data_IF_563734988234
#
_entry.id   IF_563734988234
#
_cell.length_a   1.000
_cell.length_b   1.000
_cell.length_c   1.000
_cell.angle_alpha   90.00
_cell.angle_beta   90.00
_cell.angle_gamma   90.00
#
_symmetry.space_group_name_H-M   'P 1'
#
loop_
_entity.id
_entity.type
_entity.pdbx_description
1 polymer ?
#
# COMPACT_ATOMS: atom_id res chain seq x y z
N UNK A 1 -10.06 -21.98 -15.04
CA UNK A 1 -9.49 -21.24 -14.11
C UNK A 1 -9.69 -21.57 -12.74
N UNK A 2 -8.40 -21.71 -11.76
CA UNK A 2 -8.61 -22.77 -10.67
C UNK A 2 -9.90 -21.52 -9.54
N UNK A 3 -10.70 -22.17 -9.19
CA UNK A 3 -11.55 -21.64 -8.05
C UNK A 3 -10.90 -21.53 -6.59
N UNK A 4 -11.21 -20.58 -5.69
CA UNK A 4 -10.89 -20.71 -4.51
C UNK A 4 -11.99 -21.00 -3.47
N UNK A 5 -11.69 -21.52 -2.38
CA UNK A 5 -12.46 -22.20 -1.69
C UNK A 5 -13.88 -21.37 -1.34
N UNK A 6 -13.74 -20.10 -1.72
CA UNK A 6 -14.94 -19.14 -1.50
C UNK A 6 -15.90 -19.36 -2.80
N UNK A 7 -15.41 -20.19 -3.84
CA UNK A 7 -15.97 -20.60 -5.05
C UNK A 7 -16.14 -19.42 -6.57
N UNK A 8 -15.46 -18.46 -6.18
CA UNK A 8 -14.68 -17.34 -7.23
C UNK A 8 -13.54 -17.79 -7.74
N UNK A 9 -13.54 -17.24 -8.82
CA UNK A 9 -12.11 -17.60 -9.72
C UNK A 9 -10.96 -16.63 -9.11
N UNK A 10 -9.78 -17.82 -8.67
CA UNK A 10 -8.57 -17.08 -7.87
C UNK A 10 -7.76 -16.10 -8.58
N UNK A 11 -8.25 -15.28 -10.39
CA UNK A 11 -7.39 -14.25 -10.26
C UNK A 11 -8.60 -13.02 -9.96
N UNK A 12 -10.03 -13.20 -9.87
CA UNK A 12 -11.01 -12.69 -8.77
C UNK A 12 -10.12 -12.18 -8.10
N UNK A 13 -10.35 -13.08 -6.76
CA UNK A 13 -9.94 -12.97 -5.19
C UNK A 13 -8.51 -12.30 -5.76
N UNK A 14 -7.25 -12.50 -5.97
CA UNK A 14 -6.02 -12.03 -5.95
C UNK A 14 -6.73 -10.51 -6.83
N UNK A 15 -7.44 -10.17 -7.47
CA UNK A 15 -7.73 -8.40 -8.17
C UNK A 15 -8.44 -8.01 -6.90
N UNK A 16 -8.84 -8.49 -6.25
CA UNK A 16 -9.82 -8.00 -4.99
C UNK A 16 -8.85 -7.69 -3.84
N UNK A 17 -7.90 -8.30 -3.53
CA UNK A 17 -6.40 -8.08 -2.76
C UNK A 17 -6.15 -7.01 -3.05
N UNK A 18 -5.70 -6.82 -4.35
CA UNK A 18 -4.67 -5.16 -4.90
C UNK A 18 -6.21 -4.08 -4.79
N UNK A 19 -7.25 -4.50 -5.38
CA UNK A 19 -8.22 -3.58 -5.13
C UNK A 19 -8.36 -3.32 -3.55
N UNK A 20 -8.04 -3.41 -2.62
CA UNK A 20 -8.05 -3.26 -1.29
C UNK A 20 -7.08 -2.50 -1.00
N UNK A 21 -6.51 -2.14 -1.68
CA UNK A 21 -5.05 -1.54 -1.26
C UNK A 21 -5.29 -0.30 -1.38
N UNK A 22 -6.37 0.35 -2.61
CA UNK A 22 -6.92 1.64 -2.82
C UNK A 22 -7.67 2.29 -2.03
N UNK A 23 -8.95 1.65 -1.16
CA UNK A 23 -9.34 1.98 -0.48
C UNK A 23 -8.64 2.62 1.07
N UNK A 24 -7.51 2.76 1.34
CA UNK A 24 -6.26 3.07 2.42
C UNK A 24 -6.50 2.50 3.36
N UNK A 25 -7.13 1.18 3.57
CA UNK A 25 -7.39 0.44 4.61
C UNK A 25 -6.49 -0.34 4.72
N UNK A 26 -5.07 -0.12 5.73
CA UNK A 26 -4.59 -0.99 6.13
C UNK A 26 -5.00 -2.27 6.45
N UNK A 27 -6.51 -2.12 7.17
CA UNK A 27 -7.10 -3.81 7.99
C UNK A 27 -7.66 -4.36 6.88
N UNK A 28 -8.60 -3.64 5.68
CA UNK A 28 -9.09 -4.31 4.36
C UNK A 28 -7.98 -5.63 3.89
N UNK A 29 -6.59 -4.59 3.76
CA UNK A 29 -5.84 -5.44 3.30
C UNK A 29 -5.28 -6.75 3.73
N UNK A 30 -4.94 -6.58 5.02
CA UNK A 30 -4.63 -7.66 6.23
C UNK A 30 -5.41 -8.47 6.61
N UNK A 31 -6.87 -8.34 6.47
CA UNK A 31 -7.60 -9.25 6.14
C UNK A 31 -7.64 -10.29 4.95
N UNK A 32 -7.46 -9.46 4.05
CA UNK A 32 -7.75 -10.59 2.74
C UNK A 32 -6.58 -11.28 2.94
N UNK A 33 -5.30 -10.56 3.14
CA UNK A 33 -3.92 -11.38 2.91
C UNK A 33 -3.89 -12.22 4.23
N UNK A 34 -4.49 -12.13 5.33
CA UNK A 34 -4.55 -12.97 5.90
C UNK A 34 -5.78 -14.43 6.16
N UNK A 35 -6.48 -13.84 5.23
CA UNK A 35 -8.00 -15.04 4.77
C UNK A 35 -7.46 -15.70 3.53
N UNK A 36 -6.72 -15.45 2.58
CA UNK A 36 -5.78 -15.84 1.68
C UNK A 36 -4.88 -16.72 2.25
N UNK A 37 -3.76 -16.25 3.43
CA UNK A 37 -2.44 -17.05 3.58
C UNK A 37 -3.17 -18.19 4.61
N UNK A 38 -3.92 -18.16 5.20
CA UNK A 38 -4.69 -19.09 6.08
C UNK A 38 -5.87 -20.29 5.57
N UNK A 39 -6.21 -19.57 5.09
CA UNK A 39 -7.42 -20.63 3.90
C UNK A 39 -7.28 -21.30 2.90
N UNK A 40 -6.37 -21.07 2.30
CA UNK A 40 -6.62 -20.88 0.61
C UNK A 40 -5.52 -21.51 0.26
N UNK A 41 -5.35 -22.60 -0.71
CA UNK A 41 -3.65 -23.17 -0.84
C UNK A 41 -3.20 -23.02 -2.41
N UNK A 42 -4.04 -21.94 -3.14
CA UNK A 42 -3.32 -21.47 -4.23
C UNK A 42 -2.14 -21.04 -3.79
N UNK A 43 -0.95 -21.63 -4.38
CA UNK A 43 0.59 -20.67 -4.37
C UNK A 43 0.54 -19.02 -5.33
N UNK A 44 0.00 -19.58 -6.45
CA UNK A 44 -0.17 -18.14 -7.11
C UNK A 44 -0.71 -16.84 -5.96
N UNK A 45 -1.72 -17.18 -5.71
CA UNK A 45 -2.97 -16.46 -5.13
C UNK A 45 -2.18 -16.43 -4.03
N UNK A 46 -1.31 -17.00 -3.25
CA UNK A 46 -0.87 -16.71 -1.55
C UNK A 46 0.37 -15.72 -1.85
N UNK A 47 1.58 -15.74 -2.99
CA UNK A 47 2.32 -14.72 -3.61
C UNK A 47 1.83 -13.80 -3.96
N UNK A 48 0.63 -13.85 -4.58
CA UNK A 48 0.14 -12.69 -4.99
C UNK A 48 -0.16 -11.60 -3.50
N UNK A 49 -1.14 -12.15 -2.61
CA UNK A 49 -1.91 -11.56 -1.92
C UNK A 49 -0.41 -10.93 -1.38
N UNK A 50 0.87 -11.15 -1.00
CA UNK A 50 1.34 -11.01 -0.03
C UNK A 50 2.47 -9.60 -1.09
N UNK A 51 2.47 -9.84 -2.03
CA UNK A 51 3.06 -9.10 -2.89
C UNK A 51 1.98 -7.59 -2.43
N UNK A 52 1.17 -7.82 -2.34
CA UNK A 52 -0.17 -6.66 -2.37
C UNK A 52 0.05 -6.06 -1.01
N UNK A 53 0.17 -6.98 -0.35
CA UNK A 53 0.74 -6.57 1.41
C UNK A 53 2.03 -5.47 1.64
N UNK A 54 3.06 -6.31 0.50
CA UNK A 54 4.41 -5.59 0.89
C UNK A 54 4.53 -4.37 0.27
N UNK A 55 4.14 -4.28 -0.88
CA UNK A 55 3.82 -2.78 -1.68
C UNK A 55 3.12 -1.91 -0.93
N UNK A 56 1.73 -2.13 -0.63
CA UNK A 56 0.98 -1.12 0.39
C UNK A 56 1.82 -0.94 1.46
N UNK A 57 2.34 -1.86 2.18
CA UNK A 57 3.43 -1.62 3.71
C UNK A 57 4.67 -0.50 3.24
N UNK A 58 5.62 -0.62 2.05
CA UNK A 58 6.31 0.36 1.60
C UNK A 58 5.63 1.72 1.35
N UNK A 59 5.22 1.70 0.47
CA UNK A 59 4.05 3.15 0.51
C UNK A 59 3.57 3.79 1.51
N UNK A 60 2.81 2.74 2.19
CA UNK A 60 2.97 3.96 3.65
C UNK A 60 3.41 4.15 4.25
N UNK A 61 4.90 3.44 4.64
CA UNK A 61 5.98 3.55 5.26
C UNK A 61 6.90 4.83 4.84
N UNK A 62 7.22 5.08 3.46
CA UNK A 62 7.56 5.55 2.41
C UNK A 62 6.80 7.26 2.81
N UNK A 63 5.60 7.33 3.05
CA UNK A 63 4.20 8.32 3.33
C UNK A 63 4.87 8.79 4.88
N UNK A 64 4.53 7.77 5.56
CA UNK A 64 4.83 7.97 6.81
C UNK A 64 6.14 8.91 7.03
N UNK A 65 6.95 8.48 6.72
CA UNK A 65 8.37 9.08 7.19
C UNK A 65 8.62 10.34 6.15
N UNK A 66 7.91 10.70 5.30
CA UNK A 66 7.80 12.36 4.63
C UNK A 66 6.98 13.05 5.14
N UNK A 67 5.64 12.47 5.82
CA UNK A 67 4.52 13.06 6.32
C UNK A 67 4.86 13.44 7.83
N UNK A 68 6.29 12.87 8.46
CA UNK A 68 6.87 13.48 9.77
C UNK A 68 7.44 15.00 9.90
N UNK A 69 8.16 15.50 8.51
CA UNK A 69 8.17 16.87 8.29
C UNK A 69 7.26 17.86 8.49
N UNK A 70 5.90 18.27 7.99
CA UNK A 70 5.38 19.02 8.36
C UNK A 70 4.79 18.68 9.77
N UNK A 71 4.83 17.32 9.94
CA UNK A 71 4.06 17.24 11.70
C UNK A 71 4.75 17.52 12.64
N UNK A 72 6.76 18.02 12.71
CA UNK A 72 7.80 18.34 13.38
C UNK A 72 7.42 19.83 13.02
N UNK A 73 7.35 20.14 12.07
CA UNK A 73 6.87 21.85 11.91
C UNK A 73 5.91 22.51 12.64
N UNK A 74 4.88 21.87 12.39
CA UNK A 74 3.75 21.93 13.29
C UNK A 74 3.77 21.50 15.05
N UNK A 75 4.46 20.79 15.32
CA UNK A 75 4.83 20.84 16.63
C UNK A 75 5.88 22.38 17.36
N UNK A 76 6.31 22.37 16.22
CA UNK A 76 7.77 23.43 16.79
C UNK A 76 6.82 24.88 16.44
N UNK A 77 5.65 24.68 16.01
CA UNK A 77 4.98 26.32 15.32
C UNK A 77 3.64 26.61 16.61
N UNK A 78 3.22 24.95 17.08
CA UNK A 78 2.54 25.18 18.53
C UNK A 78 3.42 25.37 19.46
N UNK A 79 4.75 25.21 19.64
CA UNK A 79 5.00 25.28 21.13
C UNK A 79 5.63 27.19 20.90
N UNK A 80 6.32 27.66 19.88
CA UNK A 80 6.03 28.83 19.51
C UNK A 80 5.04 30.14 19.96
N UNK A 81 3.80 29.49 19.84
CA UNK A 81 2.36 29.90 19.87
C UNK A 81 2.03 30.38 21.44
N UNK A 82 1.84 29.56 21.88
CA UNK A 82 2.04 29.26 23.31
C UNK A 82 2.88 30.50 24.08
N UNK A 83 4.12 31.21 23.43
CA UNK A 83 4.71 32.06 24.24
C UNK A 83 4.41 33.21 23.15
N UNK A 84 3.27 33.55 22.12
CA UNK A 84 3.26 34.38 21.57
C UNK A 84 3.73 34.66 19.97
N UNK A 85 4.43 33.42 19.43
CA UNK A 85 4.97 34.08 18.69
C UNK A 85 4.60 33.38 17.04
N UNK A 86 4.79 33.38 16.54
CA UNK A 86 3.98 32.74 15.15
C UNK A 86 5.75 31.84 14.44
N UNK A 87 5.61 30.53 13.78
CA UNK A 87 6.53 30.31 13.44
C UNK A 87 6.05 29.34 12.01
N UNK A 88 6.15 29.25 10.77
CA UNK A 88 5.21 28.82 10.00
C UNK A 88 6.40 29.01 8.61
N UNK A 89 6.09 27.63 7.88
CA UNK A 89 7.05 27.60 6.59
C UNK A 89 6.01 26.91 5.58
N UNK A 90 4.99 27.76 5.10
CA UNK A 90 3.74 27.41 4.28
C UNK A 90 4.21 25.73 2.75
N UNK A 91 5.38 27.12 2.64
CA UNK A 91 6.11 26.55 1.40
C UNK A 91 7.10 25.13 1.04
N UNK A 92 7.11 24.29 2.75
CA UNK A 92 8.02 22.99 2.77
C UNK A 92 6.52 22.39 3.04
N UNK A 93 5.30 22.56 3.37
CA UNK A 93 4.13 21.77 3.21
C UNK A 93 3.56 21.42 2.10
N UNK A 94 3.36 22.35 1.24
CA UNK A 94 3.30 22.29 -0.04
C UNK A 94 3.84 21.04 -0.55
N UNK A 95 5.62 21.29 -0.56
CA UNK A 95 6.47 20.70 -1.05
C UNK A 95 5.75 18.87 -0.84
N UNK A 96 5.63 19.03 0.81
CA UNK A 96 5.69 17.64 1.46
C UNK A 96 4.30 17.09 0.85
N UNK A 97 3.28 18.08 0.32
CA UNK A 97 1.75 17.34 0.72
C UNK A 97 2.37 16.85 -1.13
N UNK A 98 2.28 17.78 -1.75
CA UNK A 98 2.91 17.24 -3.39
C UNK A 98 3.75 16.16 -3.19
N UNK A 99 4.42 15.60 -2.49
CA UNK A 99 5.37 14.54 -2.74
C UNK A 99 4.57 13.21 -2.22
N UNK A 100 3.70 13.17 -1.13
CA UNK A 100 2.76 12.39 -0.70
C UNK A 100 1.53 12.08 -2.02
N UNK A 101 0.67 12.99 -2.30
CA UNK A 101 0.08 12.99 -2.82
C UNK A 101 0.56 12.15 -4.67
N UNK A 102 1.77 12.72 -5.02
CA UNK A 102 2.03 11.75 -6.08
C UNK A 102 2.66 10.40 -5.09
N UNK A 103 3.39 9.99 -4.17
CA UNK A 103 3.31 8.21 -3.90
C UNK A 103 1.52 7.72 -4.16
N UNK A 104 0.58 8.31 -3.24
CA UNK A 104 -0.26 8.25 -3.16
C UNK A 104 -1.16 7.59 -5.18
N UNK A 105 -1.08 9.05 -5.71
CA UNK A 105 -0.98 8.91 -7.26
C UNK A 105 -0.46 7.24 -7.89
N UNK A 106 0.89 7.38 -7.46
CA UNK A 106 1.73 6.04 -7.97
C UNK A 106 1.32 4.60 -7.77
N UNK A 107 1.07 4.79 -6.64
CA UNK A 107 0.50 3.88 -5.18
C UNK A 107 -0.97 3.14 -6.15
N UNK A 108 -1.90 4.18 -5.93
CA UNK A 108 -3.18 3.89 -6.77
C UNK A 108 -2.97 2.89 -8.60
N UNK A 109 -2.72 3.73 -9.31
CA UNK A 109 -1.67 3.31 -10.51
C UNK A 109 -1.72 1.99 -10.30
N UNK A 110 -0.37 1.74 -9.82
CA UNK A 110 -0.13 0.53 -9.89
C UNK A 110 -0.84 -0.19 -9.23
N UNK A 111 -1.17 -0.73 -8.41
CA UNK A 111 -2.50 -1.55 -7.69
C UNK A 111 -3.92 -1.63 -8.63
N UNK A 112 -4.29 -0.57 -9.61
CA UNK A 112 -5.29 -0.79 -10.79
C UNK A 112 -4.32 -2.24 -11.48
N UNK A 113 -3.49 -1.66 -12.20
CA UNK A 113 -2.56 -2.34 -13.08
C UNK A 113 -2.50 -3.73 -12.62
N UNK A 114 -1.76 -3.76 -10.95
CA UNK A 114 -1.75 -5.11 -11.22
C UNK A 114 -3.05 -5.89 -10.71
N UNK A 115 -3.79 -5.34 -10.09
CA UNK A 115 -5.81 -6.04 -10.21
C UNK A 115 -6.17 -6.59 -11.26
N UNK A 116 -6.45 -4.99 -12.36
CA UNK A 116 -6.14 -5.94 -13.25
C UNK A 116 -5.56 -7.03 -14.12
N UNK A 117 -4.27 -7.20 -13.93
CA UNK A 117 -3.44 -7.95 -14.56
C UNK A 117 -4.05 -9.60 -13.65
N UNK A 118 -3.72 -9.69 -12.30
CA UNK A 118 -4.39 -10.18 -11.68
C UNK A 118 -5.58 -10.92 -12.38
N UNK A 119 -6.56 -10.71 -12.64
CA UNK A 119 -8.10 -11.48 -13.02
C UNK A 119 -7.50 -12.56 -14.27
N UNK A 120 -6.63 -12.41 -15.38
CA UNK A 120 -5.88 -13.59 -15.87
C UNK A 120 -4.73 -13.78 -15.15
N UNK A 121 -4.77 -14.08 -13.58
CA UNK A 121 -3.38 -15.06 -12.93
C UNK A 121 -2.02 -14.41 -13.51
N UNK A 122 -2.03 -12.69 -14.00
CA UNK A 122 -0.89 -12.41 -14.69
C UNK A 122 -0.33 -11.54 -13.08
N UNK A 123 1.09 -11.15 -13.57
CA UNK A 123 1.42 -10.22 -12.61
C UNK A 123 2.65 -9.04 -13.09
N UNK A 124 2.98 -8.16 -12.64
CA UNK A 124 4.21 -7.13 -13.27
C UNK A 124 5.36 -7.71 -12.61
N UNK A 125 5.83 -7.77 -13.27
CA UNK A 125 7.97 -8.15 -12.05
C UNK A 125 8.46 -6.97 -11.53
N UNK A 126 8.39 -7.03 -10.24
CA UNK A 126 9.20 -6.19 -9.60
C UNK A 126 10.10 -6.98 -8.71
N UNK A 127 11.41 -6.77 -9.30
CA UNK A 127 12.39 -7.42 -8.56
C UNK A 127 12.95 -7.43 -7.26
N UNK A 128 12.66 -6.30 -6.56
CA UNK A 128 13.02 -5.97 -5.62
C UNK A 128 12.19 -6.77 -4.51
N UNK A 129 10.96 -6.52 -4.93
CA UNK A 129 9.83 -6.98 -3.99
C UNK A 129 9.62 -8.74 -4.12
N UNK A 130 9.69 -9.14 -5.51
CA UNK A 130 9.83 -10.39 -6.11
C UNK A 130 11.11 -11.50 -5.20
N UNK A 131 12.24 -10.94 -4.78
CA UNK A 131 12.99 -11.31 -4.41
C UNK A 131 12.88 -11.97 -2.89
N UNK A 132 12.59 -10.50 -2.69
CA UNK A 132 12.00 -10.69 -1.00
C UNK A 132 10.70 -11.66 -0.50
N UNK A 133 9.78 -11.68 -1.44
CA UNK A 133 8.80 -12.94 -1.51
C UNK A 133 9.41 -14.36 -1.81
N UNK A 134 9.99 -14.20 -2.34
CA UNK A 134 10.79 -15.50 -3.00
C UNK A 134 12.08 -16.27 -1.74
N UNK A 135 12.42 -15.39 -0.97
CA UNK A 135 13.37 -15.71 0.01
C UNK A 135 12.86 -15.95 1.11
N UNK A 136 11.29 -15.84 1.35
CA UNK A 136 10.83 -15.59 2.84
C UNK A 136 9.18 -16.76 2.51
N UNK A 137 8.88 -17.49 1.27
CA UNK A 137 7.97 -17.70 1.03
C UNK A 137 8.52 -18.98 -0.19
#
# INVERSE_FOLDING_TARGET
MQKTKLGISVGLLGAAVYFSGLFNGLLLIMIMVGYVLLVEDNEWLRRTSVKAAVLYIIFALVSSIVGLIPDFITLISSFCEIFGGSFAIPFISSIVGFIIGALDFVKAVLFIILGLKSLNQGTIVIPMIDNLINKYM
#
